data_IF_357213947684
#
_entry.id   IF_357213947684
#
_cell.length_a   1.000
_cell.length_b   1.000
_cell.length_c   1.000
_cell.angle_alpha   90.00
_cell.angle_beta   90.00
_cell.angle_gamma   90.00
#
_symmetry.space_group_name_H-M   'P 1'
#
loop_
_entity.id
_entity.type
_entity.pdbx_description
1 polymer ?
2 polymer ?
3 water ?
#
# COMPACT_ATOMS: atom_id res chain seq x y z
N UNK A 12 -6.48 -10.04 15.80
CA UNK A 12 -6.86 -10.74 17.01
C UNK A 12 -6.35 -12.18 17.01
N UNK A 13 -5.38 -12.44 16.14
CA UNK A 13 -4.58 -13.65 16.21
C UNK A 13 -3.12 -13.24 16.17
N UNK A 14 -2.32 -13.73 17.10
CA UNK A 14 -0.89 -13.46 17.04
C UNK A 14 -0.24 -14.60 16.28
N UNK A 15 0.59 -14.24 15.32
CA UNK A 15 1.23 -15.20 14.43
C UNK A 15 2.73 -14.94 14.36
N UNK A 16 3.47 -15.99 14.10
CA UNK A 16 4.90 -15.92 13.88
C UNK A 16 5.14 -16.44 12.46
N UNK A 17 5.42 -15.56 11.48
CA UNK A 17 5.66 -16.02 10.11
C UNK A 17 6.84 -16.98 10.01
N UNK A 18 6.67 -18.01 9.20
CA UNK A 18 7.74 -18.94 8.86
C UNK A 18 8.74 -18.23 7.96
N UNK A 19 9.93 -18.81 7.72
CA UNK A 19 11.02 -18.03 7.10
C UNK A 19 10.72 -17.37 5.75
N UNK A 20 10.03 -18.04 4.81
CA UNK A 20 9.82 -17.41 3.51
C UNK A 20 8.85 -16.23 3.63
N UNK A 21 7.75 -16.40 4.36
CA UNK A 21 6.85 -15.29 4.56
C UNK A 21 7.55 -14.13 5.29
N UNK A 22 8.36 -14.46 6.29
CA UNK A 22 9.09 -13.41 7.01
C UNK A 22 10.04 -12.67 6.09
N UNK A 23 10.72 -13.39 5.19
CA UNK A 23 11.59 -12.73 4.22
C UNK A 23 10.81 -11.72 3.38
N UNK A 24 9.61 -12.08 2.96
CA UNK A 24 8.76 -11.16 2.23
C UNK A 24 8.41 -9.92 3.07
N UNK A 25 8.03 -10.13 4.33
CA UNK A 25 7.71 -8.97 5.18
C UNK A 25 8.93 -8.11 5.44
N UNK A 26 10.09 -8.72 5.66
CA UNK A 26 11.31 -7.95 5.90
C UNK A 26 11.78 -7.23 4.64
N UNK A 27 11.35 -7.68 3.46
CA UNK A 27 11.68 -6.98 2.22
C UNK A 27 11.07 -5.59 2.18
N UNK A 28 9.96 -5.36 2.88
CA UNK A 28 9.36 -4.04 2.93
C UNK A 28 9.47 -3.43 4.33
N UNK A 29 10.44 -3.88 5.11
CA UNK A 29 10.82 -3.20 6.33
C UNK A 29 10.25 -3.72 7.63
N UNK A 30 9.55 -4.85 7.63
CA UNK A 30 9.09 -5.41 8.89
C UNK A 30 10.28 -5.78 9.79
N UNK A 31 10.13 -5.57 11.09
CA UNK A 31 11.22 -5.76 12.04
C UNK A 31 10.85 -6.70 13.18
N UNK A 32 9.79 -7.49 13.05
CA UNK A 32 9.32 -8.25 14.19
C UNK A 32 9.41 -9.75 13.99
N UNK A 33 9.18 -10.46 15.09
CA UNK A 33 9.03 -11.90 15.05
C UNK A 33 7.56 -12.29 15.07
N UNK A 34 6.75 -11.47 15.72
CA UNK A 34 5.36 -11.78 15.99
C UNK A 34 4.52 -10.61 15.52
N UNK A 35 3.39 -10.94 14.91
CA UNK A 35 2.53 -9.97 14.26
C UNK A 35 1.09 -10.34 14.59
N UNK A 36 0.19 -9.38 14.42
CA UNK A 36 -1.20 -9.79 14.28
C UNK A 36 -1.46 -10.23 12.84
N UNK A 37 -2.53 -11.00 12.66
CA UNK A 37 -2.95 -11.37 11.32
C UNK A 37 -3.25 -10.15 10.46
N UNK A 38 -3.91 -9.15 11.03
CA UNK A 38 -4.18 -7.91 10.30
C UNK A 38 -2.86 -7.26 9.86
N UNK A 39 -1.88 -7.23 10.75
CA UNK A 39 -0.58 -6.63 10.47
C UNK A 39 0.10 -7.30 9.28
N UNK A 40 0.11 -8.63 9.27
CA UNK A 40 0.70 -9.39 8.17
C UNK A 40 -0.01 -9.06 6.86
N UNK A 41 -1.35 -8.98 6.91
CA UNK A 41 -2.09 -8.68 5.69
C UNK A 41 -1.71 -7.32 5.13
N UNK A 42 -1.51 -6.34 6.01
CA UNK A 42 -1.12 -5.01 5.56
C UNK A 42 0.29 -5.00 4.99
N UNK A 43 1.23 -5.72 5.64
CA UNK A 43 2.58 -5.82 5.11
C UNK A 43 2.60 -6.50 3.74
N UNK A 44 1.79 -7.55 3.58
CA UNK A 44 1.74 -8.26 2.30
C UNK A 44 1.20 -7.37 1.19
N UNK A 45 0.17 -6.59 1.49
CA UNK A 45 -0.30 -5.62 0.51
C UNK A 45 0.77 -4.60 0.17
N UNK A 46 1.47 -4.10 1.19
CA UNK A 46 2.59 -3.19 0.98
C UNK A 46 3.66 -3.81 0.11
N UNK A 47 3.94 -5.10 0.30
CA UNK A 47 4.90 -5.79 -0.54
C UNK A 47 4.46 -5.76 -2.00
N UNK A 48 3.18 -6.08 -2.25
CA UNK A 48 2.66 -6.11 -3.62
C UNK A 48 2.72 -4.72 -4.26
N UNK A 49 2.42 -3.67 -3.49
CA UNK A 49 2.45 -2.33 -4.06
C UNK A 49 3.88 -1.84 -4.29
N UNK A 50 4.75 -2.07 -3.30
CA UNK A 50 6.14 -1.64 -3.44
C UNK A 50 6.81 -2.34 -4.61
N UNK A 51 6.47 -3.61 -4.86
CA UNK A 51 7.02 -4.33 -5.99
C UNK A 51 6.21 -4.18 -7.26
N UNK A 52 5.09 -3.46 -7.23
CA UNK A 52 4.25 -3.27 -8.42
C UNK A 52 3.85 -4.60 -9.05
N UNK A 53 3.45 -5.56 -8.21
CA UNK A 53 3.00 -6.87 -8.67
C UNK A 53 1.55 -6.87 -9.14
N UNK A 54 0.81 -5.78 -8.91
CA UNK A 54 -0.56 -5.66 -9.39
C UNK A 54 -0.58 -5.23 -10.86
N UNK A 55 -1.63 -5.66 -11.57
CA UNK A 55 -1.80 -5.24 -12.96
C UNK A 55 -2.21 -3.76 -13.00
N UNK A 56 -1.56 -2.97 -13.86
CA UNK A 56 -1.81 -1.53 -13.81
C UNK A 56 -3.21 -1.17 -14.28
N UNK A 57 -3.82 -1.98 -15.15
CA UNK A 57 -5.14 -1.68 -15.68
C UNK A 57 -6.27 -2.24 -14.82
N UNK A 58 -6.15 -3.50 -14.40
CA UNK A 58 -7.15 -4.16 -13.54
C UNK A 58 -6.43 -4.54 -12.26
N UNK A 59 -6.44 -3.63 -11.29
CA UNK A 59 -5.48 -3.72 -10.20
C UNK A 59 -5.85 -4.78 -9.16
N UNK A 60 -6.94 -5.53 -9.35
CA UNK A 60 -7.17 -6.67 -8.46
C UNK A 60 -6.38 -7.91 -8.89
N UNK A 61 -5.72 -7.86 -10.05
CA UNK A 61 -4.94 -8.98 -10.55
C UNK A 61 -3.50 -8.83 -10.05
N UNK A 62 -2.96 -9.89 -9.47
CA UNK A 62 -1.58 -9.93 -9.05
C UNK A 62 -0.86 -11.02 -9.83
N UNK A 63 0.17 -10.64 -10.59
CA UNK A 63 1.02 -11.59 -11.31
C UNK A 63 2.34 -11.71 -10.56
N UNK A 64 2.64 -12.91 -10.10
CA UNK A 64 3.73 -13.10 -9.15
C UNK A 64 4.65 -14.26 -9.56
N UNK A 65 4.62 -14.64 -10.84
CA UNK A 65 5.25 -15.90 -11.27
C UNK A 65 6.75 -15.93 -11.04
N UNK A 66 7.45 -14.83 -11.31
CA UNK A 66 8.89 -14.86 -11.12
C UNK A 66 9.25 -14.04 -9.88
N UNK A 67 8.53 -14.28 -8.80
CA UNK A 67 8.72 -13.52 -7.57
C UNK A 67 8.61 -14.45 -6.38
N UNK A 68 9.24 -14.02 -5.29
CA UNK A 68 9.12 -14.71 -4.01
C UNK A 68 7.66 -14.96 -3.64
N UNK A 69 6.77 -14.02 -3.96
CA UNK A 69 5.35 -14.18 -3.64
C UNK A 69 4.73 -15.38 -4.36
N UNK A 70 5.15 -15.63 -5.60
CA UNK A 70 4.68 -16.79 -6.32
C UNK A 70 5.11 -18.11 -5.69
N UNK A 71 6.35 -18.18 -5.19
CA UNK A 71 6.78 -19.36 -4.45
C UNK A 71 5.94 -19.56 -3.21
N UNK A 72 5.67 -18.48 -2.49
CA UNK A 72 4.85 -18.53 -1.30
C UNK A 72 3.45 -19.06 -1.62
N UNK A 73 2.85 -18.57 -2.71
CA UNK A 73 1.49 -18.97 -3.05
C UNK A 73 1.46 -20.23 -3.92
N UNK A 74 2.56 -20.58 -4.56
CA UNK A 74 2.57 -21.77 -5.39
C UNK A 74 1.76 -21.62 -6.66
N UNK A 75 1.67 -20.41 -7.19
CA UNK A 75 0.87 -20.14 -8.37
C UNK A 75 1.46 -18.93 -9.06
N UNK A 76 1.24 -18.78 -10.37
CA UNK A 76 1.82 -17.63 -11.07
C UNK A 76 1.04 -16.34 -10.89
N UNK A 77 -0.20 -16.43 -10.42
CA UNK A 77 -1.09 -15.27 -10.40
C UNK A 77 -2.25 -15.56 -9.47
N UNK A 78 -2.91 -14.50 -9.02
CA UNK A 78 -4.13 -14.62 -8.23
C UNK A 78 -4.88 -13.30 -8.30
N UNK A 79 -6.16 -13.35 -7.94
CA UNK A 79 -7.00 -12.17 -7.81
C UNK A 79 -7.20 -11.86 -6.33
N UNK A 80 -7.19 -10.56 -5.99
CA UNK A 80 -7.50 -10.11 -4.65
C UNK A 80 -8.90 -10.56 -4.23
N UNK A 81 -9.74 -10.89 -5.21
CA UNK A 81 -11.07 -11.41 -4.88
C UNK A 81 -11.01 -12.80 -4.30
N UNK A 82 -9.90 -13.52 -4.45
CA UNK A 82 -9.77 -14.89 -3.93
C UNK A 82 -9.39 -14.87 -2.45
N UNK A 83 -10.33 -14.36 -1.64
CA UNK A 83 -10.17 -14.24 -0.20
C UNK A 83 -9.72 -15.56 0.44
N UNK A 84 -10.40 -16.66 0.11
CA UNK A 84 -10.09 -17.94 0.73
C UNK A 84 -8.67 -18.37 0.39
N UNK A 85 -8.27 -18.22 -0.88
CA UNK A 85 -6.93 -18.62 -1.30
C UNK A 85 -5.86 -17.79 -0.63
N UNK A 86 -6.09 -16.49 -0.47
CA UNK A 86 -5.08 -15.64 0.13
C UNK A 86 -4.93 -15.95 1.62
N UNK A 87 -6.06 -16.10 2.33
CA UNK A 87 -5.98 -16.46 3.75
C UNK A 87 -5.30 -17.80 3.94
N UNK A 88 -5.69 -18.79 3.12
CA UNK A 88 -5.11 -20.13 3.24
C UNK A 88 -3.61 -20.11 3.07
N UNK A 89 -3.11 -19.42 2.04
CA UNK A 89 -1.68 -19.37 1.82
C UNK A 89 -0.96 -18.70 2.99
N UNK A 90 -1.54 -17.63 3.54
CA UNK A 90 -0.88 -16.99 4.68
C UNK A 90 -0.83 -17.94 5.87
N UNK A 91 -1.95 -18.61 6.18
CA UNK A 91 -1.97 -19.53 7.32
C UNK A 91 -1.03 -20.70 7.12
N UNK A 92 -0.85 -21.16 5.88
CA UNK A 92 0.10 -22.24 5.66
C UNK A 92 1.54 -21.81 5.91
N UNK A 93 1.80 -20.52 6.04
CA UNK A 93 3.15 -20.01 6.20
C UNK A 93 3.38 -19.32 7.53
N UNK A 94 2.59 -19.63 8.54
CA UNK A 94 2.79 -19.03 9.84
C UNK A 94 2.52 -20.05 10.93
N UNK A 95 2.97 -19.72 12.13
CA UNK A 95 2.65 -20.46 13.34
C UNK A 95 1.77 -19.57 14.18
N UNK A 96 0.61 -20.08 14.57
CA UNK A 96 -0.32 -19.36 15.43
C UNK A 96 0.16 -19.39 16.88
N UNK A 97 0.11 -18.26 17.56
CA UNK A 97 0.46 -18.18 18.97
C UNK A 97 -0.84 -18.34 19.76
N UNK A 98 -1.14 -19.57 20.17
CA UNK A 98 -2.33 -19.82 21.01
C UNK A 98 -2.19 -19.07 22.34
N UNK B 12 -21.96 9.97 -3.64
CA UNK B 12 -20.62 10.25 -3.16
C UNK B 12 -20.04 11.54 -3.74
N UNK B 13 -19.28 12.26 -2.92
CA UNK B 13 -18.66 13.49 -3.35
C UNK B 13 -17.43 13.19 -4.20
N UNK B 14 -17.35 13.83 -5.37
CA UNK B 14 -16.25 13.71 -6.30
C UNK B 14 -15.26 14.86 -6.16
N UNK B 15 -13.96 14.56 -6.32
CA UNK B 15 -12.92 15.59 -6.25
C UNK B 15 -12.12 15.57 -7.55
N UNK B 16 -11.53 16.70 -7.86
CA UNK B 16 -10.69 16.85 -9.06
C UNK B 16 -9.26 17.18 -8.64
N UNK B 17 -8.34 16.22 -8.70
CA UNK B 17 -6.95 16.52 -8.37
C UNK B 17 -6.37 17.57 -9.30
N UNK B 18 -5.56 18.47 -8.71
CA UNK B 18 -4.81 19.44 -9.48
C UNK B 18 -3.71 18.72 -10.28
N UNK B 19 -3.13 19.39 -11.29
CA UNK B 19 -2.29 18.66 -12.27
C UNK B 19 -1.12 17.86 -11.68
N UNK B 20 -0.37 18.40 -10.71
CA UNK B 20 0.76 17.63 -10.18
C UNK B 20 0.29 16.40 -9.41
N UNK B 21 -0.70 16.56 -8.54
CA UNK B 21 -1.25 15.41 -7.83
C UNK B 21 -1.79 14.36 -8.81
N UNK B 22 -2.46 14.81 -9.88
CA UNK B 22 -3.01 13.87 -10.86
C UNK B 22 -1.89 13.06 -11.51
N UNK B 23 -0.77 13.70 -11.82
CA UNK B 23 0.39 13.02 -12.38
C UNK B 23 0.90 11.91 -11.46
N UNK B 24 0.97 12.19 -10.15
CA UNK B 24 1.40 11.17 -9.20
C UNK B 24 0.43 9.99 -9.20
N UNK B 25 -0.88 10.26 -9.17
CA UNK B 25 -1.84 9.17 -9.16
C UNK B 25 -1.75 8.35 -10.45
N UNK B 26 -1.59 9.02 -11.60
CA UNK B 26 -1.51 8.26 -12.84
C UNK B 26 -0.22 7.46 -12.96
N UNK B 27 0.83 7.82 -12.22
CA UNK B 27 2.05 7.04 -12.22
C UNK B 27 1.89 5.66 -11.59
N UNK B 28 0.83 5.43 -10.81
CA UNK B 28 0.59 4.10 -10.27
C UNK B 28 -0.68 3.50 -10.87
N UNK B 29 -1.08 3.98 -12.04
CA UNK B 29 -2.11 3.36 -12.85
C UNK B 29 -3.49 3.97 -12.75
N UNK B 30 -3.65 5.06 -11.99
CA UNK B 30 -4.94 5.74 -12.04
C UNK B 30 -5.16 6.25 -13.46
N UNK B 31 -6.40 6.29 -13.87
CA UNK B 31 -6.73 6.58 -15.24
C UNK B 31 -7.60 7.81 -15.41
N UNK B 32 -8.46 8.10 -14.44
CA UNK B 32 -9.47 9.14 -14.50
C UNK B 32 -8.88 10.48 -14.10
N UNK B 33 -9.69 11.53 -14.26
CA UNK B 33 -9.36 12.86 -13.76
C UNK B 33 -10.14 13.26 -12.51
N UNK B 34 -11.24 12.57 -12.20
CA UNK B 34 -12.11 12.85 -11.06
C UNK B 34 -12.33 11.56 -10.27
N UNK B 35 -12.33 11.67 -8.94
CA UNK B 35 -12.32 10.52 -8.05
C UNK B 35 -13.23 10.75 -6.84
N UNK B 36 -13.55 9.68 -6.14
CA UNK B 36 -14.01 9.92 -4.78
C UNK B 36 -12.81 10.23 -3.90
N UNK B 37 -13.09 10.90 -2.79
CA UNK B 37 -12.04 11.16 -1.81
C UNK B 37 -11.38 9.86 -1.35
N UNK B 38 -12.17 8.81 -1.12
CA UNK B 38 -11.60 7.52 -0.75
C UNK B 38 -10.63 7.02 -1.82
N UNK B 39 -11.02 7.15 -3.09
CA UNK B 39 -10.16 6.70 -4.19
C UNK B 39 -8.81 7.42 -4.20
N UNK B 40 -8.82 8.76 -4.10
CA UNK B 40 -7.55 9.48 -4.15
C UNK B 40 -6.65 9.07 -3.01
N UNK B 41 -7.21 8.91 -1.80
CA UNK B 41 -6.38 8.54 -0.66
C UNK B 41 -5.75 7.17 -0.86
N UNK B 42 -6.51 6.23 -1.42
CA UNK B 42 -5.93 4.91 -1.66
C UNK B 42 -4.86 4.98 -2.73
N UNK B 43 -5.12 5.71 -3.82
CA UNK B 43 -4.09 5.87 -4.86
C UNK B 43 -2.86 6.57 -4.30
N UNK B 44 -3.04 7.58 -3.45
CA UNK B 44 -1.91 8.32 -2.92
C UNK B 44 -1.06 7.45 -1.99
N UNK B 45 -1.69 6.66 -1.13
CA UNK B 45 -0.93 5.71 -0.33
C UNK B 45 -0.18 4.72 -1.19
N UNK B 46 -0.83 4.22 -2.24
CA UNK B 46 -0.17 3.31 -3.17
C UNK B 46 1.06 3.98 -3.80
N UNK B 47 0.93 5.26 -4.16
CA UNK B 47 2.06 5.99 -4.71
C UNK B 47 3.23 6.03 -3.74
N UNK B 48 2.95 6.37 -2.48
CA UNK B 48 4.01 6.45 -1.47
C UNK B 48 4.73 5.11 -1.34
N UNK B 49 3.98 4.02 -1.44
CA UNK B 49 4.60 2.70 -1.34
C UNK B 49 5.43 2.37 -2.59
N UNK B 50 4.92 2.70 -3.79
CA UNK B 50 5.69 2.42 -5.00
C UNK B 50 7.02 3.18 -5.03
N UNK B 51 7.06 4.40 -4.52
CA UNK B 51 8.32 5.14 -4.46
C UNK B 51 9.10 4.86 -3.18
N UNK B 52 8.58 4.00 -2.30
CA UNK B 52 9.23 3.65 -1.03
C UNK B 52 9.65 4.88 -0.24
N UNK B 53 8.75 5.85 -0.13
CA UNK B 53 9.05 7.05 0.64
C UNK B 53 8.92 6.83 2.15
N UNK B 54 8.35 5.71 2.58
CA UNK B 54 8.21 5.46 4.01
C UNK B 54 9.54 5.02 4.62
N UNK B 55 9.78 5.46 5.86
CA UNK B 55 10.97 5.06 6.59
C UNK B 55 10.86 3.57 6.93
N UNK B 56 11.97 2.84 6.80
CA UNK B 56 11.90 1.39 6.98
C UNK B 56 11.63 0.99 8.43
N UNK B 57 12.11 1.74 9.42
CA UNK B 57 11.92 1.37 10.81
C UNK B 57 10.67 1.98 11.44
N UNK B 58 10.39 3.26 11.18
CA UNK B 58 9.21 3.91 11.77
C UNK B 58 8.31 4.28 10.59
N UNK B 59 7.47 3.33 10.17
CA UNK B 59 6.84 3.45 8.86
C UNK B 59 5.72 4.47 8.81
N UNK B 60 5.38 5.13 9.91
CA UNK B 60 4.47 6.27 9.79
C UNK B 60 5.19 7.52 9.31
N UNK B 61 6.51 7.49 9.23
CA UNK B 61 7.27 8.65 8.77
C UNK B 61 7.50 8.52 7.27
N UNK B 62 7.21 9.58 6.52
CA UNK B 62 7.41 9.66 5.08
C UNK B 62 8.45 10.72 4.79
N UNK B 63 9.51 10.34 4.08
CA UNK B 63 10.53 11.29 3.61
C UNK B 63 10.30 11.53 2.12
N UNK B 64 9.97 12.78 1.77
CA UNK B 64 9.58 13.08 0.41
C UNK B 64 10.34 14.26 -0.20
N UNK B 65 11.46 14.67 0.42
CA UNK B 65 12.19 15.81 -0.12
C UNK B 65 12.78 15.50 -1.48
N UNK B 66 13.04 14.22 -1.76
CA UNK B 66 13.58 13.81 -3.04
C UNK B 66 12.51 13.31 -4.00
N UNK B 67 11.26 13.74 -3.80
CA UNK B 67 10.15 13.27 -4.60
C UNK B 67 9.23 14.43 -4.93
N UNK B 68 8.53 14.34 -6.07
CA UNK B 68 7.50 15.29 -6.43
C UNK B 68 6.47 15.47 -5.31
N UNK B 69 6.23 14.43 -4.51
CA UNK B 69 5.29 14.57 -3.40
C UNK B 69 5.69 15.68 -2.44
N UNK B 70 6.99 15.85 -2.21
CA UNK B 70 7.45 16.94 -1.36
C UNK B 70 7.14 18.30 -1.94
N UNK B 71 7.31 18.45 -3.25
CA UNK B 71 6.88 19.70 -3.89
C UNK B 71 5.39 19.88 -3.72
N UNK B 72 4.62 18.81 -3.90
CA UNK B 72 3.17 18.86 -3.74
C UNK B 72 2.77 19.30 -2.34
N UNK B 73 3.34 18.67 -1.31
CA UNK B 73 2.93 18.94 0.06
C UNK B 73 3.68 20.11 0.69
N UNK B 74 4.79 20.53 0.09
CA UNK B 74 5.57 21.66 0.59
C UNK B 74 6.40 21.39 1.83
N UNK B 75 6.88 20.15 2.00
CA UNK B 75 7.64 19.77 3.18
C UNK B 75 8.55 18.61 2.81
N UNK B 76 9.70 18.47 3.50
CA UNK B 76 10.59 17.34 3.18
C UNK B 76 10.14 16.04 3.81
N UNK B 77 9.24 16.07 4.79
CA UNK B 77 8.85 14.87 5.52
C UNK B 77 7.57 15.16 6.27
N UNK B 78 6.87 14.09 6.65
CA UNK B 78 5.68 14.20 7.49
C UNK B 78 5.40 12.85 8.14
N UNK B 79 4.60 12.88 9.21
CA UNK B 79 4.16 11.66 9.87
C UNK B 79 2.71 11.39 9.53
N UNK B 80 2.42 10.13 9.18
CA UNK B 80 1.06 9.69 8.95
C UNK B 80 0.20 9.89 10.20
N UNK B 81 0.82 9.98 11.37
CA UNK B 81 0.04 10.17 12.58
C UNK B 81 -0.56 11.57 12.65
N UNK B 82 -0.03 12.51 11.87
CA UNK B 82 -0.55 13.88 11.83
C UNK B 82 -1.68 13.95 10.80
N UNK B 83 -2.78 13.26 11.13
CA UNK B 83 -3.87 13.06 10.18
C UNK B 83 -4.38 14.38 9.61
N UNK B 84 -4.69 15.32 10.50
CA UNK B 84 -5.26 16.60 10.07
C UNK B 84 -4.32 17.34 9.13
N UNK B 85 -3.02 17.37 9.45
CA UNK B 85 -2.06 18.10 8.63
C UNK B 85 -1.97 17.49 7.24
N UNK B 86 -2.05 16.16 7.15
CA UNK B 86 -1.96 15.55 5.82
C UNK B 86 -3.17 15.90 4.99
N UNK B 87 -4.36 15.86 5.61
CA UNK B 87 -5.59 16.24 4.91
C UNK B 87 -5.53 17.67 4.41
N UNK B 88 -5.03 18.57 5.24
CA UNK B 88 -4.89 19.97 4.84
C UNK B 88 -4.02 20.09 3.60
N UNK B 89 -2.88 19.39 3.58
CA UNK B 89 -1.99 19.48 2.42
C UNK B 89 -2.67 18.90 1.19
N UNK B 90 -3.39 17.78 1.34
CA UNK B 90 -4.08 17.18 0.21
C UNK B 90 -5.14 18.13 -0.34
N UNK B 91 -5.91 18.78 0.55
CA UNK B 91 -6.98 19.66 0.09
C UNK B 91 -6.44 20.84 -0.71
N UNK B 92 -5.22 21.27 -0.44
CA UNK B 92 -4.59 22.30 -1.26
C UNK B 92 -4.32 21.83 -2.67
N UNK B 93 -4.41 20.52 -2.93
CA UNK B 93 -4.10 19.97 -4.24
C UNK B 93 -5.30 19.30 -4.87
N UNK B 94 -6.51 19.62 -4.39
CA UNK B 94 -7.76 19.07 -4.90
C UNK B 94 -8.80 20.16 -4.96
N UNK B 95 -9.74 19.99 -5.88
CA UNK B 95 -10.94 20.81 -5.96
C UNK B 95 -12.15 19.89 -5.85
N UNK B 96 -13.12 20.26 -5.02
CA UNK B 96 -14.36 19.48 -4.93
C UNK B 96 -15.18 19.74 -6.18
N UNK B 97 -15.73 18.66 -6.76
CA UNK B 97 -16.48 18.74 -8.01
C UNK B 97 -17.96 19.02 -7.77
N UNK B 98 -18.59 18.23 -6.92
CA UNK B 98 -20.02 18.37 -6.66
C UNK B 98 -20.29 18.55 -5.18
N UNK C 1 4.40 -2.51 12.40
CA UNK C 1 3.26 -1.84 11.80
C UNK C 1 3.68 -1.16 10.52
N UNK C 2 3.12 -1.63 9.40
CA UNK C 2 3.48 -1.14 8.10
C UNK C 2 2.92 0.25 7.84
N UNK C 3 3.56 0.97 6.91
CA UNK C 3 2.95 2.19 6.39
C UNK C 3 1.54 1.94 5.89
N UNK C 4 1.33 0.80 5.23
CA UNK C 4 0.00 0.50 4.71
C UNK C 4 -1.04 0.49 5.83
N UNK C 5 -0.70 -0.07 6.99
CA UNK C 5 -1.64 -0.09 8.10
C UNK C 5 -1.83 1.29 8.71
N UNK C 6 -0.75 2.07 8.82
CA UNK C 6 -0.90 3.44 9.31
C UNK C 6 -1.77 4.25 8.38
N UNK C 7 -1.58 4.11 7.06
CA UNK C 7 -2.30 4.94 6.12
C UNK C 7 -3.79 4.57 6.15
N UNK D 1 -10.13 1.93 -9.73
CA UNK D 1 -10.00 1.31 -8.42
C UNK D 1 -8.61 0.73 -8.22
N UNK D 2 -7.90 1.30 -7.26
CA UNK D 2 -6.51 0.94 -6.99
C UNK D 2 -6.44 -0.44 -6.32
N UNK D 3 -5.28 -1.08 -6.47
CA UNK D 3 -4.97 -2.27 -5.69
C UNK D 3 -5.14 -2.00 -4.20
N UNK D 4 -4.69 -0.83 -3.72
CA UNK D 4 -4.83 -0.51 -2.30
C UNK D 4 -6.29 -0.55 -1.86
N UNK D 5 -7.20 -0.05 -2.69
CA UNK D 5 -8.62 -0.09 -2.36
C UNK D 5 -9.16 -1.51 -2.41
N UNK D 6 -8.72 -2.31 -3.38
CA UNK D 6 -9.15 -3.71 -3.41
C UNK D 6 -8.67 -4.46 -2.18
N UNK D 7 -7.41 -4.23 -1.78
CA UNK D 7 -6.82 -4.98 -0.72
C UNK D 7 -7.47 -4.62 0.64
#
# INVERSE_FOLDING_TARGET
>A
GHMSQIPASEQETLVRPKPLLLKLLKSVGAQKDTYTMKEVLFYLGQYIMTKRLYDEKQQHIVYCSNDLLGDLFGAPSFSVKEHRKIYTMIYRNLVVVN
>B
GHMSQIPASEQETLVRPKPLLLKLLKSVGAQKDTYTMKEVLFYLGQYIMTKRLYDEKQQHIVYCSNDLLGDLFGAPSFSVKEHRKIYTMIYRNLVVVN
>C
TSFAEYWXXXX
>D
TSFAEYWXXXX
#
